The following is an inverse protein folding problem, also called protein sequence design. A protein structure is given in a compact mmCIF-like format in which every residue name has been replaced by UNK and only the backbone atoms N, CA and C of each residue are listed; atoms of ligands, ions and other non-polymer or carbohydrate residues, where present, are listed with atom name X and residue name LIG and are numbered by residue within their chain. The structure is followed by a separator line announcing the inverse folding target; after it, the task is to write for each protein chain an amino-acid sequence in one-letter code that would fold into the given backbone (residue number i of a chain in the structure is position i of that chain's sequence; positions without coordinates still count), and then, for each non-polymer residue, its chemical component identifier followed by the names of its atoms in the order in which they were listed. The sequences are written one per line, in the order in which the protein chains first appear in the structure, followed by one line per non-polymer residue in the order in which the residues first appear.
data_IF_698074127837
#
_entry.id   IF_698074127837
#
_cell.length_a   1.000
_cell.length_b   1.000
_cell.length_c   1.000
_cell.angle_alpha   90.00
_cell.angle_beta   90.00
_cell.angle_gamma   90.00
#
_symmetry.space_group_name_H-M   'P 1'
#
loop_
_entity.id
_entity.type
_entity.pdbx_description
1 polymer ?
#
# COMPACT_ATOMS: atom_id res chain seq x y z
N UNK A 1 -11.95 -12.73 6.17
CA UNK A 1 -11.19 -11.37 7.38
C UNK A 1 -12.43 -10.88 8.43
N UNK A 2 -13.01 -10.49 8.23
CA UNK A 2 -14.19 -9.47 9.00
C UNK A 2 -15.30 -10.77 9.63
N UNK A 3 -14.88 -12.39 9.35
CA UNK A 3 -15.52 -13.30 9.98
C UNK A 3 -14.58 -13.67 10.95
N UNK A 4 -13.39 -13.33 10.83
CA UNK A 4 -12.27 -13.72 12.31
C UNK A 4 -12.64 -12.55 13.51
N UNK A 5 -12.63 -11.55 12.48
CA UNK A 5 -13.12 -10.53 14.11
C UNK A 5 -14.34 -10.65 14.41
N UNK A 6 -15.12 -10.72 13.35
CA UNK A 6 -16.43 -11.25 13.95
C UNK A 6 -16.82 -12.43 14.72
N UNK A 7 -15.94 -13.46 14.69
CA UNK A 7 -15.57 -14.91 15.69
C UNK A 7 -15.11 -14.75 16.76
N UNK A 8 -14.29 -13.87 16.32
CA UNK A 8 -13.84 -13.46 18.41
C UNK A 8 -14.89 -12.06 18.67
N UNK A 9 -15.20 -11.85 18.18
CA UNK A 9 -16.44 -10.70 18.80
C UNK A 9 -17.88 -10.92 18.63
N UNK A 10 -18.26 -12.17 17.78
CA UNK A 10 -19.62 -13.07 17.52
C UNK A 10 -20.28 -13.04 19.21
N UNK A 11 -21.72 -12.41 19.18
CA UNK A 11 -22.22 -12.62 20.55
C UNK A 11 -22.00 -13.56 21.54
N UNK A 12 -21.17 -13.84 21.99
CA UNK A 12 -21.00 -14.35 23.52
C UNK A 12 -21.80 -13.43 24.33
N UNK A 13 -22.82 -13.38 24.36
CA UNK A 13 -23.71 -12.94 25.33
C UNK A 13 -22.85 -12.06 26.12
N UNK A 14 -22.54 -10.46 25.64
CA UNK A 14 -21.69 -10.00 26.16
C UNK A 14 -22.39 -9.22 27.08
N UNK A 15 -22.77 -9.35 28.15
CA UNK A 15 -23.27 -8.51 29.43
C UNK A 15 -21.86 -7.64 29.65
N UNK A 16 -21.89 -6.24 29.56
CA UNK A 16 -20.79 -5.72 30.18
C UNK A 16 -20.49 -4.66 29.55
N UNK A 17 -19.28 -3.68 29.84
CA UNK A 17 -18.78 -2.71 29.47
C UNK A 17 -17.72 -3.23 28.09
N UNK A 18 -17.57 -2.30 26.77
CA UNK A 18 -16.99 -2.79 25.59
C UNK A 18 -16.01 -1.43 25.95
N UNK A 19 -14.75 -1.20 26.21
CA UNK A 19 -13.81 0.00 26.01
C UNK A 19 -12.86 0.12 24.77
N UNK A 20 -13.66 0.84 23.38
CA UNK A 20 -12.49 0.47 22.34
C UNK A 20 -11.73 1.51 21.87
N UNK A 21 -10.51 1.24 21.87
CA UNK A 21 -9.39 2.54 21.94
C UNK A 21 -8.87 2.40 20.44
N UNK A 22 -8.90 3.24 19.54
CA UNK A 22 -8.71 3.41 18.31
C UNK A 22 -7.65 3.75 18.05
N UNK A 23 -6.53 3.58 17.03
CA UNK A 23 -5.35 4.19 16.56
C UNK A 23 -4.49 4.62 17.78
N UNK A 24 -4.08 3.40 19.22
CA UNK A 24 -3.34 3.30 19.89
C UNK A 24 -1.83 4.51 19.50
N UNK A 25 -1.27 4.17 18.22
CA UNK A 25 -0.57 4.41 18.12
C UNK A 25 0.04 6.27 17.49
N UNK A 26 -1.44 7.09 17.66
CA UNK A 26 -1.18 8.14 17.95
C UNK A 26 -0.67 8.78 19.06
N UNK A 27 -0.49 8.49 20.04
CA UNK A 27 0.19 8.85 21.04
C UNK A 27 1.73 9.07 20.39
N UNK A 28 2.15 10.44 20.70
CA UNK A 28 3.16 11.08 20.07
C UNK A 28 4.22 10.52 20.11
N UNK A 29 4.32 9.23 21.74
CA UNK A 29 5.72 9.25 21.47
C UNK A 29 5.97 7.73 22.14
N UNK A 30 5.97 6.75 21.36
CA UNK A 30 6.20 5.20 21.85
C UNK A 30 6.39 4.62 23.21
N UNK A 31 6.96 5.94 24.12
CA UNK A 31 7.62 5.23 25.70
C UNK A 31 5.80 5.73 26.22
N UNK A 32 5.12 6.71 25.63
CA UNK A 32 3.95 7.08 26.12
C UNK A 32 2.91 5.69 26.08
N UNK A 33 3.17 5.65 24.47
CA UNK A 33 2.21 4.09 24.22
C UNK A 33 2.12 2.97 25.33
N UNK A 34 3.47 3.01 25.53
CA UNK A 34 3.88 1.79 26.54
C UNK A 34 3.33 2.23 28.21
N UNK A 35 3.66 3.29 28.30
CA UNK A 35 2.96 3.74 29.83
C UNK A 35 1.49 3.48 29.75
N UNK A 36 0.54 3.95 28.81
CA UNK A 36 -0.36 4.37 28.41
C UNK A 36 -0.85 2.61 28.69
N UNK A 37 -0.16 1.79 27.94
CA UNK A 37 -0.94 0.06 28.15
C UNK A 37 -0.27 -0.22 29.29
N UNK A 38 0.72 0.01 30.60
CA UNK A 38 0.90 -0.41 31.79
C UNK A 38 -0.18 0.25 32.36
N UNK A 39 -0.60 1.60 32.54
CA UNK A 39 -1.44 2.26 33.37
C UNK A 39 -2.78 1.48 33.04
N UNK A 40 -3.23 1.03 32.04
CA UNK A 40 -4.68 0.34 31.48
C UNK A 40 -4.87 -1.11 31.66
N UNK A 41 -3.56 -1.82 32.44
CA UNK A 41 -3.35 -3.14 32.71
C UNK A 41 -3.65 -2.97 34.43
N UNK A 42 -3.63 -2.01 34.78
CA UNK A 42 -4.51 -2.32 35.85
C UNK A 42 -6.06 -2.33 35.84
N UNK A 43 -6.66 -1.88 34.98
CA UNK A 43 -8.08 -2.45 34.76
C UNK A 43 -8.55 -3.59 33.72
N UNK A 44 -7.84 -4.28 33.52
CA UNK A 44 -7.56 -5.53 32.77
C UNK A 44 -8.15 -6.42 33.68
N UNK A 45 -8.95 -6.96 33.46
CA UNK A 45 -9.52 -8.30 34.44
C UNK A 45 -11.00 -8.11 35.15
N UNK A 46 -11.55 -6.53 34.74
CA UNK A 46 -12.70 -6.29 35.26
C UNK A 46 -13.63 -7.44 34.82
N UNK A 47 -14.83 -8.05 35.41
CA UNK A 47 -15.44 -8.65 35.06
C UNK A 47 -16.46 -8.26 34.46
N UNK A 48 -16.94 -8.64 33.08
CA UNK A 48 -17.77 -8.18 32.55
C UNK A 48 -17.43 -6.62 31.37
N UNK A 49 -15.89 -7.00 31.35
CA UNK A 49 -15.36 -5.81 30.92
C UNK A 49 -14.60 -6.34 29.32
N UNK A 50 -14.68 -5.43 28.20
CA UNK A 50 -13.91 -6.35 26.65
C UNK A 50 -13.16 -4.64 26.64
N UNK A 51 -11.74 -5.00 26.82
CA UNK A 51 -10.82 -3.92 25.67
C UNK A 51 -10.63 -4.22 24.75
N UNK A 52 -11.17 -3.82 23.72
CA UNK A 52 -10.70 -3.89 21.93
C UNK A 52 -9.77 -2.38 21.74
N UNK A 53 -8.65 -3.08 21.37
CA UNK A 53 -7.48 -1.88 21.10
C UNK A 53 -6.84 -2.15 19.35
N UNK A 54 -6.91 -1.12 18.96
CA UNK A 54 -6.49 -1.14 17.59
C UNK A 54 -5.18 -0.60 17.40
N UNK A 55 -4.29 -0.70 16.45
CA UNK A 55 -2.78 -0.47 16.37
C UNK A 55 -2.20 -0.42 14.64
N UNK A 56 -1.90 0.59 14.70
CA UNK A 56 -0.90 0.44 12.95
C UNK A 56 0.04 -0.37 12.78
N UNK A 57 0.20 -1.14 11.81
CA UNK A 57 1.66 -1.88 11.91
C UNK A 57 2.96 -1.09 11.90
N UNK A 58 2.85 -0.47 10.96
CA UNK A 58 3.82 1.29 10.46
C UNK A 58 4.18 1.60 12.28
N UNK A 59 3.33 1.69 13.19
CA UNK A 59 3.80 2.07 14.50
C UNK A 59 4.38 1.02 15.31
N UNK A 60 4.16 -0.12 15.48
CA UNK A 60 4.96 -1.59 15.57
C UNK A 60 6.05 -1.69 15.28
N UNK A 61 6.07 -1.89 13.90
CA UNK A 61 7.34 -1.47 12.91
C UNK A 61 8.25 -0.60 13.53
N UNK A 62 8.11 0.64 13.74
CA UNK A 62 8.63 1.41 14.25
C UNK A 62 9.49 1.53 15.54
N UNK A 63 8.47 0.90 16.63
CA UNK A 63 8.74 0.83 18.02
C UNK A 63 9.67 -0.08 18.16
N UNK A 64 9.87 -1.12 17.07
CA UNK A 64 10.77 -1.95 17.10
C UNK A 64 12.04 -1.91 16.39
N UNK A 65 12.21 -0.57 15.83
CA UNK A 65 13.15 -0.02 15.43
C UNK A 65 14.30 0.49 16.01
N UNK A 66 13.27 1.22 17.10
CA UNK A 66 13.60 2.40 18.19
C UNK A 66 14.18 1.52 19.35
N UNK A 67 14.32 0.06 19.53
CA UNK A 67 14.46 -0.98 20.61
C UNK A 67 13.50 -0.93 21.44
N UNK A 68 12.52 -0.66 21.45
CA UNK A 68 11.60 -0.55 22.52
C UNK A 68 10.38 -2.03 22.11
N UNK A 69 10.47 -3.05 22.95
CA UNK A 69 9.55 -4.05 22.84
C UNK A 69 7.95 -4.01 23.20
N UNK A 70 7.57 -3.34 22.59
CA UNK A 70 6.53 -2.77 22.48
C UNK A 70 5.11 -4.07 22.20
N UNK A 71 5.99 -4.66 21.50
CA UNK A 71 5.02 -6.21 21.22
C UNK A 71 5.03 -6.91 22.28
N UNK A 72 6.03 -6.66 23.25
CA UNK A 72 6.30 -7.62 24.22
C UNK A 72 5.02 -7.12 25.36
N UNK A 73 5.41 -6.03 25.58
CA UNK A 73 4.09 -5.26 26.46
C UNK A 73 2.81 -5.42 25.76
N UNK A 74 2.49 -5.30 24.62
CA UNK A 74 1.16 -6.19 24.17
C UNK A 74 0.77 -7.35 24.25
N UNK A 75 1.57 -8.23 24.03
CA UNK A 75 1.69 -9.94 24.04
C UNK A 75 1.25 -10.36 25.43
N UNK A 76 1.74 -9.61 26.53
CA UNK A 76 1.88 -9.65 27.73
C UNK A 76 0.63 -8.97 28.56
N UNK A 77 -0.23 -8.05 27.62
CA UNK A 77 -1.29 -7.49 27.92
C UNK A 77 -2.59 -7.73 27.64
N UNK A 78 -2.67 -8.24 26.61
CA UNK A 78 -3.80 -8.44 25.89
C UNK A 78 -4.08 -10.06 25.72
N UNK A 79 -5.22 -10.93 26.19
CA UNK A 79 -5.64 -11.95 25.85
C UNK A 79 -5.41 -12.27 24.48
N UNK A 80 -5.74 -11.93 23.46
CA UNK A 80 -5.88 -12.22 21.82
C UNK A 80 -5.43 -10.93 20.87
N UNK A 81 -4.19 -11.06 20.32
CA UNK A 81 -4.51 -10.36 19.31
C UNK A 81 -4.61 -10.79 17.70
N UNK A 82 -5.20 -9.69 17.01
CA UNK A 82 -6.02 -10.44 15.52
C UNK A 82 -5.35 -9.59 14.74
N UNK A 83 -4.18 -9.82 14.00
CA UNK A 83 -3.85 -9.61 12.86
C UNK A 83 -4.88 -9.16 11.68
N UNK A 84 -5.11 -8.31 10.96
CA UNK A 84 -5.89 -7.73 9.72
C UNK A 84 -5.13 -7.49 8.58
N UNK A 85 -5.18 -8.54 7.81
CA UNK A 85 -4.32 -8.24 6.83
C UNK A 85 -4.94 -8.16 5.44
N UNK A 86 -4.05 -7.59 4.53
CA UNK A 86 -5.19 -7.08 3.51
C UNK A 86 -6.03 -8.40 2.79
N UNK A 87 -7.10 -7.66 1.86
CA UNK A 87 -7.47 -8.95 1.35
C UNK A 87 -6.73 -9.84 0.48
N UNK A 88 -7.18 -10.84 0.14
CA UNK A 88 -7.28 -11.68 -0.97
C UNK A 88 -7.71 -11.61 -2.13
N UNK A 89 -7.26 -12.05 -3.38
CA UNK A 89 -7.77 -12.02 -4.43
C UNK A 89 -9.26 -11.91 -4.80
N UNK A 90 -9.88 -13.30 -4.21
CA UNK A 90 -11.11 -13.61 -3.98
C UNK A 90 -11.55 -12.62 -2.51
N UNK A 91 -11.29 -12.59 -1.53
CA UNK A 91 -12.28 -11.38 -1.06
C UNK A 91 -12.52 -9.88 -1.46
N UNK A 92 -11.52 -9.72 -2.31
CA UNK A 92 -11.83 -8.35 -3.18
C UNK A 92 -12.55 -8.69 -3.89
N UNK A 93 -12.59 -9.32 -4.82
CA UNK A 93 -13.52 -9.57 -5.73
C UNK A 93 -15.26 -10.08 -5.15
N UNK A 94 -15.37 -10.22 -4.14
CA UNK A 94 -16.57 -10.55 -3.06
C UNK A 94 -16.73 -9.50 -2.69
N UNK A 95 -16.04 -8.87 -1.85
CA UNK A 95 -16.17 -7.46 -1.40
C UNK A 95 -17.05 -6.47 -2.55
N UNK A 96 -16.20 -6.43 -3.84
CA UNK A 96 -16.39 -5.46 -5.12
C UNK A 96 -17.88 -5.75 -5.63
N UNK A 97 -17.94 -7.00 -6.18
CA UNK A 97 -19.32 -7.63 -6.32
C UNK A 97 -20.75 -7.20 -5.22
N UNK A 98 -20.65 -6.94 -4.13
CA UNK A 98 -21.28 -6.70 -3.15
C UNK A 98 -22.01 -5.16 -2.82
N UNK A 99 -21.43 -4.15 -3.88
CA UNK A 99 -20.98 -2.82 -4.13
C UNK A 99 -21.52 -2.52 -5.55
N UNK A 100 -21.15 -2.51 -6.53
CA UNK A 100 -21.19 -2.99 -7.68
C UNK A 100 -21.20 -4.35 -8.53
N UNK A 101 -22.30 -4.22 -9.22
CA UNK A 101 -23.00 -5.70 -10.35
C UNK A 101 -21.75 -5.31 -11.66
N UNK A 102 -21.63 -6.61 -11.74
CA UNK A 102 -21.08 -6.21 -13.11
C UNK A 102 -19.99 -5.41 -13.82
N UNK A 103 -18.95 -5.61 -13.00
CA UNK A 103 -17.34 -5.22 -13.02
C UNK A 103 -17.02 -6.51 -13.88
N UNK A 104 -16.40 -6.57 -14.85
CA UNK A 104 -15.90 -7.40 -15.70
C UNK A 104 -14.10 -7.97 -14.96
N UNK A 105 -13.93 -9.06 -15.08
CA UNK A 105 -12.82 -9.79 -13.91
C UNK A 105 -11.24 -9.04 -14.34
N UNK A 106 -11.15 -8.57 -15.12
CA UNK A 106 -10.01 -7.73 -15.43
C UNK A 106 -9.63 -6.19 -15.14
N UNK A 107 -10.90 -5.70 -14.22
CA UNK A 107 -10.90 -4.31 -13.50
C UNK A 107 -11.20 -5.03 -12.50
N UNK A 108 -11.70 -5.81 -11.89
CA UNK A 108 -11.26 -6.30 -10.84
C UNK A 108 -10.12 -6.56 -10.43
N UNK A 109 -9.42 -7.20 -11.00
CA UNK A 109 -7.82 -7.31 -10.98
C UNK A 109 -7.09 -6.25 -10.60
N UNK A 110 -7.25 -4.89 -12.04
CA UNK A 110 -6.28 -4.04 -11.62
C UNK A 110 -6.79 -2.86 -10.53
N UNK A 111 -8.08 -3.30 -9.80
CA UNK A 111 -8.18 -2.37 -8.64
C UNK A 111 -7.59 -3.14 -7.62
N UNK A 112 -7.42 -4.00 -7.12
CA UNK A 112 -6.71 -5.37 -6.24
C UNK A 112 -5.33 -4.88 -6.57
N UNK A 113 -4.69 -5.18 -7.89
CA UNK A 113 -3.15 -4.41 -7.44
C UNK A 113 -2.74 -3.30 -7.59
N UNK A 114 -3.67 -2.08 -7.82
CA UNK A 114 -3.29 -0.95 -7.30
C UNK A 114 -3.66 -0.84 -6.19
N UNK A 115 -4.70 -0.92 -5.28
CA UNK A 115 -5.13 -1.49 -3.53
C UNK A 115 -4.23 -2.08 -2.94
N UNK A 116 -3.46 -2.86 -3.26
CA UNK A 116 -2.44 -4.12 -2.59
C UNK A 116 -3.58 -4.47 -1.80
N UNK A 117 -4.72 -4.78 -2.51
CA UNK A 117 -5.98 -5.59 -1.37
C UNK A 117 -6.41 -4.97 0.12
N UNK A 118 -5.38 -3.14 0.07
CA UNK A 118 -6.26 -2.54 1.46
C UNK A 118 -7.64 -2.41 1.06
N UNK A 119 -9.13 -2.35 1.85
CA UNK A 119 -10.27 -2.24 1.74
C UNK A 119 -10.68 -1.27 1.59
N UNK A 120 -9.41 -0.10 2.16
CA UNK A 120 -10.14 1.66 2.11
C UNK A 120 -9.57 2.52 0.65
N UNK A 121 -8.42 1.56 -0.21
CA UNK A 121 -7.80 1.61 -1.29
C UNK A 121 -8.29 1.31 -1.91
N UNK A 122 -9.00 0.05 -2.49
CA UNK A 122 -9.88 -0.91 -3.11
C UNK A 122 -11.47 -0.01 -3.55
N UNK A 123 -11.97 0.34 -2.60
CA UNK A 123 -12.99 1.44 -2.59
C UNK A 123 -12.82 2.57 -2.83
N UNK A 124 -11.41 3.20 -2.99
CA UNK A 124 -11.33 4.43 -3.34
C UNK A 124 -10.68 4.07 -5.07
N UNK A 125 -10.17 3.11 -5.62
CA UNK A 125 -9.84 2.88 -6.87
C UNK A 125 -10.94 2.98 -7.72
N UNK A 126 -12.15 1.62 -7.35
CA UNK A 126 -13.28 1.28 -7.19
C UNK A 126 -14.05 2.65 -7.96
N UNK A 127 -14.31 3.33 -7.11
CA UNK A 127 -14.89 4.56 -7.37
C UNK A 127 -14.12 5.35 -8.41
N UNK A 128 -12.90 6.34 -8.34
CA UNK A 128 -12.53 6.23 -9.49
C UNK A 128 -12.70 5.76 -10.78
N UNK A 129 -12.90 4.33 -10.82
CA UNK A 129 -12.86 3.77 -12.05
C UNK A 129 -14.14 3.93 -12.49
N UNK A 130 -15.36 4.15 -11.63
CA UNK A 130 -16.36 3.94 -12.02
C UNK A 130 -17.14 5.52 -12.24
N UNK A 131 -16.46 6.83 -11.83
CA UNK A 131 -16.19 7.96 -11.69
C UNK A 131 -15.93 8.53 -13.47
N UNK A 132 -15.10 7.56 -13.69
CA UNK A 132 -14.49 7.67 -14.99
C UNK A 132 -14.78 7.00 -16.17
N UNK A 133 -15.60 6.14 -15.55
CA UNK A 133 -16.73 5.30 -16.77
C UNK A 133 -17.91 6.21 -16.74
N UNK A 134 -18.37 6.95 -16.25
CA UNK A 134 -20.22 7.92 -15.91
C UNK A 134 -18.98 8.94 -16.90
N UNK A 135 -18.09 9.93 -16.29
CA UNK A 135 -17.72 10.69 -17.31
C UNK A 135 -16.84 10.65 -19.05
N UNK A 136 -16.87 9.41 -19.25
CA UNK A 136 -16.34 9.39 -20.43
C UNK A 136 -17.46 8.93 -21.48
N UNK A 137 -18.97 8.67 -21.26
CA UNK A 137 -20.06 8.04 -21.41
C UNK A 137 -19.36 6.80 -22.49
N UNK A 138 -18.30 6.14 -22.35
CA UNK A 138 -17.66 4.99 -23.44
C UNK A 138 -17.78 3.51 -22.37
N UNK A 139 -17.75 2.93 -23.50
CA UNK A 139 -17.53 1.53 -22.74
C UNK A 139 -16.03 1.75 -23.07
N UNK A 140 -15.18 2.26 -21.81
CA UNK A 140 -13.53 2.04 -21.73
C UNK A 140 -13.15 1.08 -21.71
N UNK A 141 -11.81 1.25 -22.81
CA UNK A 141 -11.52 -0.22 -22.97
C UNK A 141 -10.37 -0.42 -21.34
N UNK A 142 -9.48 -1.72 -21.08
CA UNK A 142 -8.71 -2.07 -19.95
C UNK A 142 -7.38 -1.58 -20.04
N UNK A 143 -6.54 -0.89 -21.12
CA UNK A 143 -5.66 0.04 -21.29
C UNK A 143 -5.96 1.19 -20.42
N UNK A 144 -7.10 2.02 -21.46
CA UNK A 144 -7.95 3.32 -21.02
C UNK A 144 -7.83 3.42 -19.84
N UNK A 145 -8.32 2.45 -18.87
CA UNK A 145 -9.30 2.95 -17.89
C UNK A 145 -8.16 2.86 -16.63
N UNK A 146 -6.45 1.76 -17.48
CA UNK A 146 -5.66 1.29 -16.28
C UNK A 146 -4.65 2.62 -16.83
N UNK A 147 -4.43 3.44 -17.79
CA UNK A 147 -3.49 4.45 -17.66
C UNK A 147 -4.41 5.67 -16.83
N UNK A 148 -5.65 5.73 -17.24
CA UNK A 148 -6.07 6.94 -16.73
C UNK A 148 -6.50 6.96 -14.97
N UNK A 149 -6.36 5.56 -14.33
CA UNK A 149 -6.60 5.20 -13.10
C UNK A 149 -4.67 5.37 -12.21
N UNK A 150 -4.09 4.89 -13.03
CA UNK A 150 -2.41 5.64 -12.78
C UNK A 150 -2.23 7.25 -13.02
N UNK A 151 -3.04 7.41 -13.79
CA UNK A 151 -2.51 9.29 -13.50
C UNK A 151 -3.38 9.88 -13.16
N UNK A 152 -4.39 9.23 -12.35
CA UNK A 152 -4.74 9.66 -11.11
C UNK A 152 -4.31 9.99 -9.43
N UNK A 153 -3.72 8.52 -9.52
CA UNK A 153 -2.79 8.07 -8.53
C UNK A 153 -1.59 8.72 -8.18
N UNK A 154 -0.99 8.86 -9.72
CA UNK A 154 0.05 10.12 -9.75
C UNK A 154 -0.17 11.55 -9.55
N UNK A 155 -0.93 11.97 -9.78
CA UNK A 155 -1.53 13.64 -9.64
C UNK A 155 -1.70 13.13 -8.25
N UNK A 156 -2.43 12.59 -7.29
CA UNK A 156 -2.45 12.72 -5.84
C UNK A 156 -1.31 12.23 -5.13
N UNK A 157 -0.28 11.52 -5.84
CA UNK A 157 1.04 11.35 -5.04
C UNK A 157 2.00 12.22 -5.32
N UNK A 158 2.35 12.66 -6.30
CA UNK A 158 3.79 13.53 -6.67
C UNK A 158 3.57 14.54 -5.63
N UNK A 159 2.61 15.33 -5.42
CA UNK A 159 2.21 16.92 -4.70
C UNK A 159 2.80 16.36 -3.20
N UNK A 160 2.58 15.56 -3.00
CA UNK A 160 3.16 14.75 -1.37
C UNK A 160 4.53 14.41 -1.39
N UNK A 161 5.48 13.86 -2.61
CA UNK A 161 6.85 13.79 -2.70
C UNK A 161 7.16 15.44 -2.79
N UNK A 162 6.58 16.09 -3.57
CA UNK A 162 7.49 17.35 -3.75
C UNK A 162 7.25 18.36 -2.13
N UNK A 163 5.98 18.35 -1.45
CA UNK A 163 6.00 18.54 -0.34
C UNK A 163 6.97 18.49 1.01
N UNK A 164 7.44 17.05 0.66
CA UNK A 164 7.99 16.73 1.48
C UNK A 164 9.37 16.95 1.11
N UNK A 165 9.88 16.92 0.32
CA UNK A 165 11.15 17.33 0.03
C UNK A 165 11.77 18.87 0.17
N UNK A 166 10.46 19.60 0.38
CA UNK A 166 10.35 20.76 0.27
C UNK A 166 10.52 21.03 1.67
N UNK A 167 10.66 20.09 2.87
CA UNK A 167 10.97 20.34 3.88
C UNK A 167 12.49 20.27 4.46
N UNK A 168 12.93 19.37 3.57
CA UNK A 168 14.65 18.77 4.00
C UNK A 168 15.44 19.75 3.85
N UNK A 169 16.04 19.97 4.69
CA UNK A 169 17.82 20.92 4.65
C UNK A 169 18.08 21.27 3.51
N UNK A 170 18.49 22.12 3.25
CA UNK A 170 19.74 23.00 1.92
C UNK A 170 20.96 21.81 1.95
N UNK A 171 21.14 21.33 2.85
CA UNK A 171 22.36 20.80 2.77
C UNK A 171 22.20 18.95 2.33
N UNK A 172 20.66 18.83 1.76
CA UNK A 172 20.50 17.50 1.27
C UNK A 172 20.64 17.47 -0.10
N UNK A 173 20.10 18.90 -0.84
CA UNK A 173 20.36 19.75 -2.27
C UNK A 173 19.08 18.98 -3.13
N UNK A 174 18.08 19.12 -2.28
CA UNK A 174 16.46 18.54 -3.30
C UNK A 174 16.07 18.79 -4.36
N UNK A 175 16.78 19.71 -4.27
CA UNK A 175 16.48 20.88 -6.29
C UNK A 175 16.83 19.82 -7.23
N UNK A 176 17.33 18.88 -7.28
CA UNK A 176 17.58 18.25 -7.97
C UNK A 176 16.51 17.04 -8.45
N UNK A 177 16.45 16.50 -7.21
CA UNK A 177 14.80 15.64 -7.37
C UNK A 177 13.76 16.48 -7.64
N UNK A 178 13.79 17.69 -6.80
CA UNK A 178 12.14 18.25 -7.19
C UNK A 178 12.22 18.61 -8.64
N UNK A 179 13.38 19.15 -9.16
CA UNK A 179 13.26 18.76 -11.10
C UNK A 179 13.21 17.97 -11.49
N UNK A 180 13.73 16.81 -11.31
CA UNK A 180 13.52 15.56 -11.88
C UNK A 180 11.83 15.47 -11.87
N UNK A 181 11.17 15.29 -10.44
CA UNK A 181 9.96 15.14 -10.47
C UNK A 181 8.33 15.94 -10.53
N UNK A 182 9.07 17.15 -11.18
CA UNK A 182 8.40 18.31 -12.32
C UNK A 182 7.86 17.84 -13.48
N UNK A 183 7.00 18.43 -13.65
CA UNK A 183 6.62 18.36 -15.37
C UNK A 183 5.42 17.60 -15.44
N UNK A 184 4.66 17.29 -16.73
CA UNK A 184 3.48 16.65 -17.06
C UNK A 184 3.48 15.43 -16.35
N UNK A 185 2.26 14.71 -16.01
CA UNK A 185 2.03 13.42 -15.21
C UNK A 185 1.82 12.70 -15.77
N UNK A 186 2.33 11.68 -17.35
CA UNK A 186 1.96 10.76 -18.26
C UNK A 186 1.22 9.42 -17.99
N UNK A 187 1.11 8.57 -17.90
CA UNK A 187 0.64 7.19 -17.63
C UNK A 187 1.10 6.25 -18.73
N UNK A 188 1.73 6.66 -19.36
CA UNK A 188 2.74 5.56 -20.55
C UNK A 188 3.86 5.36 -19.81
N UNK A 189 3.92 3.61 -19.94
CA UNK A 189 4.82 3.03 -19.16
C UNK A 189 6.29 3.30 -19.65
N UNK A 190 6.54 3.72 -20.80
CA UNK A 190 8.13 3.75 -21.54
C UNK A 190 8.73 4.95 -20.69
N UNK A 191 7.77 6.41 -20.70
CA UNK A 191 7.16 7.71 -19.74
C UNK A 191 8.02 7.53 -18.46
N UNK A 192 7.21 6.63 -17.93
CA UNK A 192 7.09 6.46 -15.93
C UNK A 192 8.40 5.57 -16.21
N UNK A 193 9.04 4.63 -17.21
CA UNK A 193 10.49 3.76 -16.47
C UNK A 193 10.87 5.25 -16.71
N UNK A 194 11.47 6.20 -17.58
CA UNK A 194 12.44 7.41 -18.33
C UNK A 194 12.45 8.28 -17.04
N UNK A 195 11.31 8.75 -16.26
CA UNK A 195 11.68 8.72 -14.77
C UNK A 195 11.68 8.30 -14.03
N UNK A 196 11.33 7.62 -13.68
CA UNK A 196 12.21 6.42 -12.96
C UNK A 196 13.86 6.58 -12.66
N UNK A 197 14.42 6.19 -13.96
CA UNK A 197 15.55 6.50 -13.80
C UNK A 197 16.14 7.66 -13.70
N UNK A 198 15.77 8.73 -13.83
CA UNK A 198 16.38 10.21 -13.51
C UNK A 198 16.02 10.88 -12.11
N UNK A 199 15.28 10.12 -11.58
CA UNK A 199 14.76 9.99 -9.77
C UNK A 199 15.58 9.17 -8.70
N UNK A 200 15.71 7.46 -9.99
CA UNK A 200 16.50 6.78 -8.88
C UNK A 200 17.87 7.27 -8.25
N UNK A 201 18.31 7.10 -6.54
CA UNK A 201 19.17 7.56 -6.10
C UNK A 201 20.60 6.98 -7.12
N UNK A 202 21.05 7.56 -7.28
CA UNK A 202 23.16 7.43 -7.92
C UNK A 202 23.98 6.47 -6.02
N UNK A 203 24.26 5.59 -6.50
CA UNK A 203 25.10 4.80 -5.74
C UNK A 203 25.49 5.75 -5.07
N UNK A 204 25.88 6.07 -3.61
CA UNK A 204 26.47 7.29 -3.05
C UNK A 204 27.44 6.67 -1.72
N UNK A 205 28.48 6.08 -1.91
CA UNK A 205 29.07 5.68 -0.65
C UNK A 205 28.77 5.92 0.73
N UNK A 206 27.91 7.36 0.96
CA UNK A 206 27.18 8.08 1.93
C UNK A 206 26.46 6.78 2.69
N UNK A 207 25.78 7.48 4.43
CA UNK A 207 24.40 6.94 5.10
C UNK A 207 23.40 7.68 4.45
N UNK A 208 22.59 6.68 4.02
CA UNK A 208 21.45 6.74 3.91
C UNK A 208 20.73 8.30 4.36
N UNK A 209 20.18 9.01 3.58
CA UNK A 209 18.95 9.80 3.79
C UNK A 209 18.11 10.67 3.74
N UNK A 210 17.33 11.28 4.22
CA UNK A 210 16.16 11.61 3.97
C UNK A 210 15.39 11.59 2.82
N UNK A 211 16.53 12.42 2.00
CA UNK A 211 15.82 12.47 0.50
C UNK A 211 16.46 11.57 -0.30
N UNK A 212 17.61 10.24 0.19
CA UNK A 212 17.41 9.24 -0.51
C UNK A 212 16.17 8.15 -0.35
N UNK A 213 15.79 8.21 0.77
CA UNK A 213 14.36 6.97 0.98
C UNK A 213 13.41 7.85 0.45
N UNK A 214 13.35 9.07 0.09
CA UNK A 214 12.40 9.84 -1.07
C UNK A 214 12.06 10.17 -2.02
N UNK A 215 13.66 9.26 -2.67
CA UNK A 215 13.84 9.27 -4.24
C UNK A 215 14.11 7.47 -4.39
N UNK A 216 14.03 6.89 -3.27
CA UNK A 216 13.78 5.42 -3.46
C UNK A 216 11.95 5.26 -2.79
N UNK A 217 11.37 6.39 -2.71
CA UNK A 217 10.14 5.88 -2.54
C UNK A 217 9.29 6.36 -3.91
N UNK A 218 9.33 7.34 -4.14
CA UNK A 218 9.31 7.63 -5.47
C UNK A 218 9.60 6.94 -6.86
N UNK A 219 10.50 6.63 -6.76
CA UNK A 219 11.50 5.87 -8.17
C UNK A 219 10.30 4.06 -8.11
N UNK A 220 10.36 3.77 -6.97
CA UNK A 220 9.54 2.85 -7.03
C UNK A 220 8.57 2.48 -7.11
N UNK A 221 7.74 3.46 -6.75
CA UNK A 221 6.42 3.59 -7.13
C UNK A 221 5.98 4.22 -8.28
N UNK A 222 6.93 5.02 -9.01
CA UNK A 222 6.91 4.95 -10.57
C UNK A 222 7.14 4.21 -11.30
N UNK A 223 7.98 3.20 -10.81
CA UNK A 223 8.32 1.84 -11.69
C UNK A 223 7.12 0.62 -11.32
N UNK A 224 6.20 0.36 -10.69
CA UNK A 224 5.36 -0.02 -10.10
C UNK A 224 4.12 0.55 -11.42
N UNK A 225 3.86 1.65 -11.02
CA UNK A 225 2.76 2.72 -11.93
C UNK A 225 3.13 1.69 -13.23
N UNK A 226 4.32 1.59 -13.96
CA UNK A 226 4.88 1.56 -15.43
C UNK A 226 4.54 0.32 -15.21
N UNK A 227 4.89 -0.96 -14.33
CA UNK A 227 4.67 -2.24 -14.59
C UNK A 227 2.60 -2.43 -14.88
N UNK A 228 2.00 -1.50 -14.13
CA UNK A 228 0.61 -1.93 -13.59
C UNK A 228 0.29 -1.51 -15.44
N UNK A 229 0.37 -0.18 -16.12
CA UNK A 229 -0.13 -0.05 -17.07
C UNK A 229 0.71 -1.14 -18.28
N UNK A 230 1.73 -1.04 -18.54
CA UNK A 230 2.36 -2.08 -19.11
C UNK A 230 1.91 -3.97 -19.25
N UNK A 231 1.07 -3.82 -17.85
CA UNK A 231 0.31 -5.68 -17.78
C UNK A 231 -0.74 -5.36 -17.83
N UNK A 232 -1.71 -4.52 -17.78
CA UNK A 232 -3.21 -4.26 -17.91
C UNK A 232 -3.38 -3.85 -19.47
N UNK A 233 -3.09 -4.28 -20.56
CA UNK A 233 -3.54 -3.74 -21.55
C UNK A 233 -4.88 -4.45 -22.24
N UNK A 234 -5.37 -4.03 -23.56
CA UNK A 234 -6.29 -4.86 -24.04
C UNK A 234 -6.07 -6.35 -24.76
N UNK A 235 -4.91 -6.69 -24.45
CA UNK A 235 -4.34 -8.23 -24.53
C UNK A 235 -4.82 -9.52 -23.73
N UNK A 236 -4.65 -8.04 -22.16
CA UNK A 236 -5.32 -9.26 -20.92
C UNK A 236 -6.76 -9.40 -20.68
N UNK A 237 -6.95 -9.87 -22.41
CA UNK A 237 -8.94 -10.81 -22.14
C UNK A 237 -8.93 -12.40 -21.54
N UNK A 238 -10.07 -12.80 -21.29
CA UNK A 238 -10.66 -13.48 -20.46
C UNK A 238 -9.36 -15.22 -20.92
N UNK A 239 -8.80 -14.88 -21.53
CA UNK A 239 -7.99 -16.20 -21.56
C UNK A 239 -6.46 -16.16 -20.43
N UNK A 240 -6.09 -14.50 -21.47
CA UNK A 240 -4.69 -14.76 -20.68
C UNK A 240 -5.02 -13.94 -18.88
N UNK A 241 -6.26 -13.34 -18.77
CA UNK A 241 -6.80 -13.33 -17.24
C UNK A 241 -6.22 -14.60 -15.99
N UNK A 242 -7.31 -15.95 -17.10
CA UNK A 242 -7.04 -17.33 -16.55
C UNK A 242 -5.54 -17.77 -16.00
N UNK A 243 -4.63 -17.33 -17.00
CA UNK A 243 -3.26 -17.59 -16.88
C UNK A 243 -2.86 -16.56 -15.50
N UNK A 244 -3.01 -15.53 -15.63
CA UNK A 244 -2.57 -14.23 -14.66
C UNK A 244 -2.84 -14.92 -13.65
N UNK A 245 -4.34 -15.33 -13.05
CA UNK A 245 -4.39 -15.68 -11.68
C UNK A 245 -3.68 -17.24 -11.08
N UNK A 246 -3.82 -18.05 -12.34
CA UNK A 246 -3.09 -19.24 -11.97
C UNK A 246 -1.31 -19.39 -11.79
N UNK A 247 -0.68 -18.57 -12.85
CA UNK A 247 0.67 -18.31 -12.15
C UNK A 247 1.06 -17.56 -11.24
N UNK A 248 -0.33 -16.71 -10.32
CA UNK A 248 0.08 -15.97 -9.15
C UNK A 248 0.59 -14.57 -9.79
N UNK A 249 0.50 -14.46 -10.87
CA UNK A 249 0.65 -12.69 -10.96
C UNK A 249 0.24 -11.10 -10.64
N UNK A 250 -1.04 -11.69 -10.43
CA UNK A 250 -2.02 -10.71 -9.92
C UNK A 250 -2.19 -10.29 -8.61
N UNK A 251 -1.57 -11.48 -7.61
CA UNK A 251 -0.84 -11.63 -6.52
C UNK A 251 0.51 -10.96 -6.13
N UNK A 252 0.90 -11.13 -6.94
CA UNK A 252 2.80 -10.77 -6.83
C UNK A 252 2.55 -9.28 -7.34
N UNK A 253 1.83 -8.69 -7.92
CA UNK A 253 1.58 -7.45 -8.30
C UNK A 253 1.05 -6.54 -7.42
N UNK A 254 -0.03 -7.02 -6.87
CA UNK A 254 -0.33 -6.66 -5.31
C UNK A 254 0.72 -6.95 -3.97
N UNK A 255 1.47 -7.61 -4.06
CA UNK A 255 2.15 -8.14 -3.18
C UNK A 255 2.92 -6.86 -3.35
N UNK A 256 3.85 -6.50 -4.26
CA UNK A 256 4.49 -5.49 -4.58
C UNK A 256 4.27 -4.02 -3.94
N UNK A 257 2.52 -3.65 -4.31
CA UNK A 257 2.40 -2.61 -4.00
C UNK A 257 2.07 -2.20 -2.30
N UNK A 258 1.74 -3.56 -1.93
CA UNK A 258 1.82 -3.55 -0.36
C UNK A 258 3.30 -3.35 0.55
N UNK A 259 4.08 -3.99 0.17
CA UNK A 259 5.52 -3.55 0.50
C UNK A 259 5.95 -1.67 0.38
N UNK A 260 5.06 -1.15 -0.63
CA UNK A 260 5.05 0.45 -0.48
C UNK A 260 5.42 1.05 0.42
N UNK A 261 4.24 0.82 1.78
CA UNK A 261 4.71 1.46 2.82
C UNK A 261 5.31 1.32 3.99
N UNK A 262 6.22 -0.30 3.87
CA UNK A 262 7.06 -0.90 4.45
C UNK A 262 8.58 -0.56 4.21
N UNK A 263 8.82 -0.94 3.17
CA UNK A 263 10.23 -0.66 2.14
C UNK A 263 9.87 -0.72 0.62
N UNK A 264 10.57 0.80 0.41
CA UNK A 264 10.88 1.04 -1.09
C UNK A 264 11.28 -0.07 -1.80
N UNK A 265 12.52 -0.44 -1.37
CA UNK A 265 13.75 -1.14 -1.93
C UNK A 265 13.15 -2.69 -2.35
N UNK A 266 12.13 -3.24 -1.56
CA UNK A 266 11.45 -4.42 -1.45
C UNK A 266 10.66 -4.49 -3.14
N UNK A 267 9.92 -3.00 -2.86
CA UNK A 267 8.91 -2.96 -3.77
C UNK A 267 9.43 -3.02 -5.12
N UNK A 268 10.82 -2.07 -4.92
CA UNK A 268 11.50 -2.17 -6.16
C UNK A 268 11.96 -3.68 -6.65
N UNK A 269 12.57 -4.83 -6.04
CA UNK A 269 12.97 -5.79 -6.44
C UNK A 269 11.79 -6.58 -6.42
N UNK A 270 10.86 -6.88 -6.09
CA UNK A 270 9.18 -7.55 -5.92
C UNK A 270 8.74 -7.14 -7.97
N UNK A 271 9.06 -5.76 -8.20
CA UNK A 271 8.48 -5.23 -9.65
C UNK A 271 9.46 -5.52 -10.35
N UNK A 272 10.57 -5.55 -10.36
CA UNK A 272 11.94 -5.79 -10.73
C UNK A 272 11.64 -7.90 -11.48
N UNK A 273 11.63 -8.53 -10.37
CA UNK A 273 11.31 -9.85 -10.63
C UNK A 273 10.10 -10.06 -11.21
N UNK A 274 9.06 -9.15 -10.97
CA UNK A 274 7.88 -9.69 -12.05
C UNK A 274 7.95 -9.22 -13.51
N UNK A 275 8.58 -7.86 -13.87
CA UNK A 275 8.97 -7.55 -15.22
C UNK A 275 9.73 -8.43 -15.42
N UNK A 276 10.82 -9.19 -14.90
CA UNK A 276 11.75 -10.32 -15.43
C UNK A 276 10.68 -11.22 -15.88
N UNK A 277 9.85 -12.03 -14.95
CA UNK A 277 9.50 -13.37 -15.87
C UNK A 277 7.97 -12.66 -16.60
N UNK A 278 7.90 -11.46 -16.55
CA UNK A 278 6.79 -11.35 -17.96
C UNK A 278 7.80 -10.64 -19.08
N UNK A 279 9.04 -11.01 -19.31
CA UNK A 279 9.66 -10.68 -20.12
C UNK A 279 9.70 -8.75 -20.56
N UNK A 280 9.09 -7.99 -19.54
CA UNK A 280 9.56 -6.41 -19.55
C UNK A 280 10.68 -5.99 -19.49
N UNK A 281 10.56 -4.63 -19.97
CA UNK A 281 12.21 -3.92 -19.71
C UNK A 281 12.25 -3.53 -18.44
N UNK A 282 13.30 -3.95 -17.96
CA UNK A 282 13.63 -3.60 -16.13
C UNK A 282 14.84 -2.54 -16.49
N UNK A 283 14.92 -1.62 -15.10
CA UNK A 283 15.44 -0.68 -15.22
C UNK A 283 16.95 -1.41 -14.30
N UNK A 284 17.95 -1.57 -14.46
CA UNK A 284 19.13 -2.34 -14.10
C UNK A 284 19.63 -2.14 -13.15
N UNK A 285 20.34 -2.44 -12.07
CA UNK A 285 20.97 -2.14 -10.70
C UNK A 285 20.17 -1.59 -9.79
N UNK A 286 19.39 -1.72 -9.21
CA UNK A 286 19.19 -1.38 -7.01
C UNK A 286 20.61 -1.34 -7.18
N UNK A 287 21.07 -0.17 -6.80
CA UNK A 287 22.51 0.22 -6.24
C UNK A 287 22.32 -0.51 -4.97
N UNK A 288 23.61 -1.48 -5.18
CA UNK A 288 23.76 -2.53 -3.92
C UNK A 288 23.94 -1.09 -2.15
N UNK A 289 23.36 -1.54 -1.21
CA UNK A 289 23.65 -1.21 0.26
C UNK A 289 25.44 -0.75 0.13
#
# INVERSE_FOLDING_TARGET
MLDRVVAVLAPRDISGIIVAIDELDKLADPAQAREFIDEIKGVFGVPHCLFLVSVSEDALTSFHRRGIPVRDAFDSAFTTVVRIEPFTLDEARVWLAKRAIGIPEPFVHLCYCLSGGLPRELRRIATTMYDHHIDTEKDDDLETVASSLVAADLAARLPAFTSTAAQLDDEQDPGTFLTNLAGPTCSDAWWLLKKCETILPRASDGAVTALTRLEWEAASYLYFCATVVEFFTNELQAQSVHTAVKDGSIVALAAARQQMALDPRVTWQLTTQFRQQRQFATIDECPNP
#
